data_IF_932966541174
#
_entry.id   IF_932966541174
#
_cell.length_a   1.000
_cell.length_b   1.000
_cell.length_c   1.000
_cell.angle_alpha   90.00
_cell.angle_beta   90.00
_cell.angle_gamma   90.00
#
_symmetry.space_group_name_H-M   'P 1'
#
loop_
_entity.id
_entity.type
_entity.pdbx_description
1 polymer ?
#
# COMPACT_ATOMS: atom_id res chain seq x y z
N UNK A 1 12.72 11.64 29.75
CA UNK A 1 14.14 11.38 28.60
C UNK A 1 14.02 12.50 27.71
N UNK A 2 15.32 12.70 26.77
CA UNK A 2 14.76 13.90 25.92
C UNK A 2 14.88 13.24 24.70
N UNK A 3 13.82 13.99 24.05
CA UNK A 3 13.22 13.07 22.99
C UNK A 3 14.30 12.84 21.39
N UNK A 4 14.53 11.47 21.60
CA UNK A 4 15.49 10.84 20.62
C UNK A 4 15.17 11.15 18.93
N UNK A 5 13.72 11.41 18.85
CA UNK A 5 13.13 11.83 17.82
C UNK A 5 13.47 13.35 17.58
N UNK A 6 13.26 14.04 16.75
CA UNK A 6 12.63 15.57 16.10
C UNK A 6 12.22 15.35 14.92
N UNK A 7 11.02 16.05 15.50
CA UNK A 7 10.37 16.42 14.11
C UNK A 7 10.80 17.37 13.05
N UNK A 8 10.79 16.75 11.88
CA UNK A 8 11.25 17.96 10.95
C UNK A 8 10.11 18.12 9.86
N UNK A 9 10.78 19.29 9.02
CA UNK A 9 10.22 19.66 7.77
C UNK A 9 10.68 19.28 6.58
N UNK A 10 10.03 18.85 5.62
CA UNK A 10 10.49 18.88 4.24
C UNK A 10 9.78 19.45 3.37
N UNK A 11 10.14 19.12 2.15
CA UNK A 11 9.41 20.37 1.00
C UNK A 11 8.29 19.36 0.30
N UNK A 12 8.35 18.08 0.30
CA UNK A 12 7.04 17.86 -0.07
C UNK A 12 5.91 17.21 0.98
N UNK A 13 5.89 17.10 2.29
CA UNK A 13 5.07 17.30 3.10
C UNK A 13 3.80 18.72 2.75
N UNK A 14 2.46 17.85 2.85
CA UNK A 14 1.39 18.10 2.80
C UNK A 14 0.69 18.84 4.65
N UNK A 15 -0.10 19.55 4.59
CA UNK A 15 -0.37 19.54 5.81
C UNK A 15 -1.70 19.80 5.44
N UNK A 16 -3.01 19.16 6.71
CA UNK A 16 -4.21 18.97 6.67
C UNK A 16 -4.57 19.31 8.19
N UNK A 17 -5.48 20.58 8.51
CA UNK A 17 -6.00 21.13 9.82
C UNK A 17 -4.71 21.12 10.88
N UNK A 18 -3.60 21.71 9.99
CA UNK A 18 -2.14 21.76 10.74
C UNK A 18 -1.50 20.64 11.23
N UNK A 19 -1.95 19.17 10.93
CA UNK A 19 -1.03 17.84 10.71
C UNK A 19 -0.35 18.09 9.74
N UNK A 20 1.00 17.60 10.11
CA UNK A 20 1.71 17.22 8.68
C UNK A 20 1.15 15.59 8.20
N UNK A 21 1.66 15.81 7.09
CA UNK A 21 1.39 14.27 6.46
C UNK A 21 2.73 14.21 5.23
N UNK A 22 3.30 13.17 5.33
CA UNK A 22 3.24 12.44 6.26
C UNK A 22 4.23 12.95 7.38
N UNK A 23 4.30 12.43 8.70
CA UNK A 23 5.71 13.10 9.66
C UNK A 23 6.67 12.81 9.14
N UNK A 24 7.92 13.64 9.80
CA UNK A 24 9.22 13.01 9.24
C UNK A 24 9.91 13.28 10.82
N UNK A 25 10.34 12.17 10.95
CA UNK A 25 11.42 12.11 12.38
C UNK A 25 12.45 11.55 12.14
N UNK A 26 13.64 12.47 12.77
CA UNK A 26 15.03 12.00 12.57
C UNK A 26 15.67 12.50 13.89
N UNK A 27 16.98 11.83 14.24
CA UNK A 27 17.69 11.52 14.99
C UNK A 27 18.01 13.10 15.42
N UNK A 28 17.67 13.29 16.84
CA UNK A 28 17.90 14.09 17.68
C UNK A 28 19.58 15.23 17.69
N UNK A 29 19.48 16.34 17.19
CA UNK A 29 21.23 16.68 16.99
C UNK A 29 21.82 17.45 18.52
N UNK A 30 20.91 17.41 19.04
CA UNK A 30 21.39 18.06 20.40
C UNK A 30 21.69 17.29 21.82
N UNK A 31 20.78 15.70 21.17
CA UNK A 31 21.11 14.83 21.90
C UNK A 31 22.06 13.68 21.96
N UNK A 32 22.05 13.09 20.06
CA UNK A 32 23.23 12.75 19.72
C UNK A 32 24.13 13.50 19.98
N UNK A 33 24.67 14.86 19.76
CA UNK A 33 26.30 15.47 20.18
C UNK A 33 26.45 15.38 21.87
N UNK A 34 25.58 15.50 22.46
CA UNK A 34 25.35 15.86 23.85
C UNK A 34 25.60 14.38 25.19
N UNK A 35 24.88 13.17 24.11
CA UNK A 35 25.14 12.18 25.21
C UNK A 35 26.23 11.45 24.60
N UNK A 36 27.21 11.91 23.70
CA UNK A 36 27.29 10.94 22.55
C UNK A 36 27.63 9.28 22.02
N UNK A 37 25.79 9.04 22.59
CA UNK A 37 24.82 8.17 22.25
C UNK A 37 24.99 8.22 20.06
N UNK A 38 25.47 7.02 19.59
CA UNK A 38 25.74 6.34 18.17
C UNK A 38 24.21 6.97 17.94
N UNK A 39 23.84 7.29 16.58
CA UNK A 39 23.36 6.79 15.74
C UNK A 39 23.30 5.75 15.55
N UNK A 40 22.62 4.32 16.10
CA UNK A 40 23.19 2.69 15.91
C UNK A 40 21.31 2.30 15.58
N UNK A 41 21.23 1.28 15.20
CA UNK A 41 20.04 0.39 14.87
C UNK A 41 19.71 -0.06 16.44
N UNK A 42 20.24 -0.51 17.17
CA UNK A 42 20.02 -1.45 18.35
C UNK A 42 19.48 0.24 19.52
N UNK A 43 20.20 1.19 19.34
CA UNK A 43 19.20 2.59 20.03
C UNK A 43 18.16 2.98 19.47
N UNK A 44 18.21 2.83 17.99
CA UNK A 44 17.07 3.07 17.22
C UNK A 44 15.57 2.14 17.79
N UNK A 45 15.74 1.09 17.55
CA UNK A 45 15.13 -0.32 18.15
C UNK A 45 14.72 -0.24 19.50
N UNK A 46 15.33 0.09 20.29
CA UNK A 46 15.32 0.60 22.11
C UNK A 46 14.58 1.34 22.01
N UNK A 47 15.05 3.07 21.91
CA UNK A 47 13.58 4.09 21.44
C UNK A 47 12.47 3.77 20.59
N UNK A 48 12.24 2.90 19.69
CA UNK A 48 11.12 2.62 19.33
C UNK A 48 9.88 1.86 20.19
N UNK A 49 11.14 1.10 21.31
CA UNK A 49 10.03 0.39 21.94
C UNK A 49 9.56 0.63 23.51
N UNK A 50 10.33 1.77 23.58
CA UNK A 50 10.50 2.81 24.61
C UNK A 50 9.19 3.98 24.83
N UNK A 51 9.25 4.57 23.36
CA UNK A 51 8.36 5.53 22.76
C UNK A 51 7.44 4.89 21.88
N UNK A 52 6.80 3.44 22.02
CA UNK A 52 6.13 3.11 21.40
C UNK A 52 4.37 3.99 21.26
N UNK A 53 3.62 4.41 22.91
CA UNK A 53 2.31 5.11 22.98
C UNK A 53 2.81 6.39 22.00
N UNK A 54 3.93 7.33 21.94
CA UNK A 54 4.41 8.45 21.33
C UNK A 54 4.10 8.07 19.65
N UNK A 55 5.11 6.82 18.88
CA UNK A 55 4.70 6.53 17.93
C UNK A 55 3.65 6.10 16.91
N UNK A 56 2.68 5.42 18.01
CA UNK A 56 1.21 4.76 17.79
C UNK A 56 0.57 6.35 17.71
N UNK A 57 0.40 7.03 18.65
CA UNK A 57 -0.18 8.39 18.80
C UNK A 57 -0.07 9.02 17.48
N UNK A 58 1.92 9.49 17.55
CA UNK A 58 1.59 10.54 15.91
C UNK A 58 1.30 9.65 14.62
N UNK A 59 1.83 7.73 14.07
CA UNK A 59 0.86 7.26 13.19
C UNK A 59 -0.61 7.55 13.20
N UNK A 60 -1.14 7.32 14.67
CA UNK A 60 -2.92 8.00 14.60
C UNK A 60 -3.20 8.84 13.79
N UNK A 61 -2.61 10.00 14.07
CA UNK A 61 -2.44 11.38 13.81
C UNK A 61 -2.19 11.71 12.08
N UNK A 62 -1.30 11.43 12.40
CA UNK A 62 -0.53 11.78 10.52
C UNK A 62 -1.08 10.79 9.25
N UNK A 63 -1.31 9.39 10.29
CA UNK A 63 -1.70 8.10 8.95
C UNK A 63 -0.51 7.71 8.56
N UNK A 64 0.84 8.57 8.50
CA UNK A 64 2.03 7.83 8.40
C UNK A 64 3.46 8.79 8.47
N UNK A 65 4.62 7.97 8.66
CA UNK A 65 5.65 8.25 9.89
C UNK A 65 6.73 8.19 8.83
N UNK A 66 7.69 9.00 8.20
CA UNK A 66 9.31 8.52 7.66
C UNK A 66 9.85 8.75 8.87
N UNK A 67 10.70 7.95 8.72
CA UNK A 67 12.03 7.51 10.13
C UNK A 67 13.36 7.85 9.16
N UNK A 68 13.76 9.14 8.87
CA UNK A 68 14.58 9.85 8.13
C UNK A 68 15.98 10.04 9.14
N UNK A 69 17.19 9.62 8.16
CA UNK A 69 18.54 9.96 9.18
C UNK A 69 19.14 8.89 9.83
N UNK A 70 18.09 7.74 10.28
CA UNK A 70 18.99 6.62 11.12
C UNK A 70 20.00 5.83 10.33
N UNK A 71 20.82 4.67 11.44
CA UNK A 71 21.91 4.17 10.87
C UNK A 71 20.80 2.65 10.05
N UNK A 72 19.82 2.58 9.63
CA UNK A 72 19.32 1.33 9.00
C UNK A 72 20.09 0.99 7.46
N UNK A 73 20.92 0.07 7.51
CA UNK A 73 21.89 -0.31 6.85
C UNK A 73 21.82 -1.59 5.57
N UNK A 74 20.89 -2.29 6.51
CA UNK A 74 20.44 -3.83 5.72
C UNK A 74 19.03 -4.23 5.92
N UNK A 75 18.73 -5.28 4.87
CA UNK A 75 17.53 -5.75 5.20
C UNK A 75 17.34 -6.34 6.74
N UNK A 76 18.29 -6.73 7.61
CA UNK A 76 18.23 -7.66 8.88
C UNK A 76 18.55 -6.24 10.07
N UNK A 77 18.80 -4.75 9.64
CA UNK A 77 18.48 -3.52 10.57
C UNK A 77 17.11 -3.42 10.58
N UNK A 78 16.51 -3.35 9.26
CA UNK A 78 14.78 -3.20 8.55
C UNK A 78 14.47 -3.91 9.32
N UNK A 79 14.59 -5.41 9.56
CA UNK A 79 13.24 -6.84 10.02
C UNK A 79 13.55 -6.15 11.39
N UNK A 80 15.05 -5.84 12.16
CA UNK A 80 15.11 -5.39 13.71
C UNK A 80 14.14 -4.52 14.45
N UNK A 81 14.11 -3.23 13.34
CA UNK A 81 12.95 -1.99 13.39
C UNK A 81 11.83 -2.55 13.33
N UNK A 82 11.21 -3.13 12.28
CA UNK A 82 9.95 -3.94 12.40
C UNK A 82 9.56 -4.62 13.49
N UNK A 83 10.55 -5.65 13.81
CA UNK A 83 10.02 -6.66 15.48
C UNK A 83 9.96 -5.30 16.33
N UNK A 84 10.80 -4.48 16.73
CA UNK A 84 10.72 -3.11 17.40
C UNK A 84 9.43 -2.76 17.90
N UNK A 85 8.65 -2.46 16.65
CA UNK A 85 7.08 -1.68 17.28
C UNK A 85 6.11 -2.95 17.69
N UNK A 86 6.40 -4.44 17.59
CA UNK A 86 6.07 -5.12 18.22
C UNK A 86 4.52 -5.38 17.71
N UNK A 87 4.12 -5.15 16.52
CA UNK A 87 2.94 -5.37 15.39
C UNK A 87 2.96 -6.96 15.16
N UNK A 88 2.23 -7.32 15.12
CA UNK A 88 1.73 -8.73 14.57
C UNK A 88 2.18 -8.87 13.28
N UNK A 89 2.83 -9.85 12.67
CA UNK A 89 3.08 -10.25 11.53
C UNK A 89 1.69 -10.47 10.59
N UNK A 90 1.61 -10.03 9.43
CA UNK A 90 0.62 -10.60 8.48
C UNK A 90 1.07 -11.68 7.62
N UNK A 91 1.32 -12.83 7.39
CA UNK A 91 2.09 -13.61 6.51
C UNK A 91 1.53 -13.48 5.11
N UNK A 92 2.28 -12.86 4.07
CA UNK A 92 2.57 -12.80 2.41
C UNK A 92 1.63 -14.28 2.06
N UNK A 93 1.01 -14.64 2.24
CA UNK A 93 0.06 -15.40 1.62
C UNK A 93 -0.79 -16.20 0.34
N UNK A 94 -0.55 -15.66 -1.05
CA UNK A 94 -1.05 -15.77 -1.89
C UNK A 94 -1.95 -14.37 -2.29
N UNK A 95 -0.85 -13.08 -2.43
CA UNK A 95 -1.74 -11.86 -2.95
C UNK A 95 -1.14 -11.77 -4.53
N UNK A 96 -1.43 -10.21 -5.00
CA UNK A 96 -1.54 -10.39 -6.25
C UNK A 96 -0.13 -10.38 -6.79
N UNK A 97 1.13 -9.64 -6.30
CA UNK A 97 2.38 -9.32 -6.86
C UNK A 97 3.34 -10.49 -6.39
N UNK A 98 4.24 -10.96 -7.08
CA UNK A 98 5.58 -11.32 -6.97
C UNK A 98 6.71 -11.01 -5.72
N UNK A 99 6.46 -11.68 -4.70
CA UNK A 99 7.43 -11.11 -3.43
C UNK A 99 8.12 -12.10 -2.69
N UNK A 100 9.77 -11.79 -2.82
CA UNK A 100 10.45 -13.00 -2.69
C UNK A 100 10.93 -12.58 -0.92
N UNK A 101 10.69 -13.03 0.13
CA UNK A 101 11.09 -13.41 1.93
C UNK A 101 12.55 -12.88 1.70
N UNK A 102 13.30 -11.71 2.12
CA UNK A 102 14.45 -11.86 2.21
C UNK A 102 15.16 -11.90 3.82
N UNK A 103 14.40 -11.67 4.55
CA UNK A 103 14.71 -12.00 6.32
C UNK A 103 13.48 -12.06 7.11
N UNK A 104 13.29 -12.92 8.10
CA UNK A 104 12.23 -12.70 9.05
C UNK A 104 10.96 -12.32 8.15
N UNK A 105 10.58 -11.13 8.68
CA UNK A 105 9.46 -10.45 7.90
C UNK A 105 9.44 -9.35 7.06
N UNK A 106 10.60 -9.74 6.20
CA UNK A 106 10.94 -8.74 5.00
C UNK A 106 10.76 -9.38 4.31
N UNK A 107 10.04 -8.81 3.48
CA UNK A 107 10.02 -9.12 1.75
C UNK A 107 10.39 -8.09 0.66
N UNK A 108 10.74 -9.11 -0.59
CA UNK A 108 11.24 -7.08 -1.75
C UNK A 108 9.43 -6.70 -2.01
N UNK A 109 9.39 -5.37 -1.95
CA UNK A 109 8.63 -4.55 -2.42
C UNK A 109 7.77 -5.28 -4.48
N UNK A 110 6.72 -4.72 -4.65
CA UNK A 110 6.34 -5.28 -5.82
C UNK A 110 7.04 -4.67 -6.98
N UNK A 111 7.23 -6.07 -7.48
CA UNK A 111 8.69 -6.23 -8.39
C UNK A 111 8.16 -5.87 -10.07
N UNK A 112 7.26 -5.43 -10.34
CA UNK A 112 6.48 -4.86 -11.77
C UNK A 112 7.79 -4.10 -12.55
N UNK A 113 7.54 -3.79 -13.25
CA UNK A 113 8.61 -3.55 -14.60
C UNK A 113 9.45 -2.21 -14.06
N UNK A 114 10.58 -1.48 -14.18
CA UNK A 114 10.98 -0.21 -13.37
C UNK A 114 9.92 0.68 -14.38
N UNK A 115 9.77 1.00 -15.38
CA UNK A 115 9.28 2.00 -16.33
C UNK A 115 7.18 1.91 -16.36
N UNK A 116 6.63 1.22 -15.33
CA UNK A 116 5.26 1.60 -15.33
C UNK A 116 5.34 1.84 -13.59
N UNK A 117 3.84 2.46 -13.78
CA UNK A 117 3.74 2.84 -12.53
C UNK A 117 2.73 2.01 -12.00
N UNK A 118 2.83 1.96 -10.85
CA UNK A 118 1.69 1.21 -9.52
C UNK A 118 0.87 2.41 -9.31
N UNK A 119 -0.06 1.88 -9.84
CA UNK A 119 -1.38 2.80 -9.39
C UNK A 119 -1.26 2.88 -7.96
N UNK A 120 -2.19 4.52 -7.65
CA UNK A 120 -2.77 4.22 -6.18
C UNK A 120 -3.81 3.34 -5.69
N UNK A 121 -3.47 2.56 -4.59
CA UNK A 121 -4.55 1.00 -3.83
C UNK A 121 -3.71 1.48 -2.19
N UNK A 122 -4.96 0.57 -1.25
CA UNK A 122 -4.66 0.24 0.33
C UNK A 122 -4.20 -1.29 -0.41
N UNK A 123 -3.38 -1.82 0.53
CA UNK A 123 -2.59 -2.97 0.56
C UNK A 123 -3.58 -4.39 0.65
N UNK A 124 -4.04 -5.05 -0.20
CA UNK A 124 -4.72 -5.76 -0.41
C UNK A 124 -6.16 -5.94 0.13
N UNK A 125 -6.41 -4.48 -0.36
CA UNK A 125 -7.75 -4.04 -0.44
C UNK A 125 -8.99 -4.90 -0.66
N UNK A 126 -8.70 -5.97 -1.57
CA UNK A 126 -9.90 -6.72 -1.66
C UNK A 126 -10.06 -7.58 -0.96
N UNK A 127 -9.10 -8.09 -0.21
CA UNK A 127 -8.88 -9.23 0.84
C UNK A 127 -9.73 -9.29 2.07
N UNK A 128 -10.59 -10.26 2.51
CA UNK A 128 -11.06 -10.05 4.17
C UNK A 128 -10.08 -10.10 4.82
N UNK A 129 -8.64 -10.33 5.15
CA UNK A 129 -7.52 -10.05 5.56
C UNK A 129 -6.96 -9.18 5.10
N UNK A 130 -6.27 -7.61 5.49
CA UNK A 130 -5.74 -6.96 4.82
C UNK A 130 -4.81 -6.59 5.90
N UNK A 131 -3.35 -5.86 5.57
CA UNK A 131 -2.93 -5.04 6.87
C UNK A 131 -3.04 -4.19 7.95
N UNK A 132 -3.06 -4.05 8.76
CA UNK A 132 -3.72 -2.74 9.17
C UNK A 132 -2.40 -1.35 8.76
N UNK A 133 -1.15 -2.13 9.22
CA UNK A 133 -0.23 -1.41 8.82
C UNK A 133 1.00 -2.01 7.94
N UNK A 134 1.79 -1.08 7.07
CA UNK A 134 2.89 -1.64 6.61
C UNK A 134 4.07 -1.06 6.74
N UNK A 135 5.56 -1.18 6.36
CA UNK A 135 6.86 -0.46 6.19
C UNK A 135 7.15 -0.84 5.14
N UNK A 136 7.57 0.38 4.44
CA UNK A 136 8.82 0.65 4.04
C UNK A 136 10.04 0.50 3.56
N UNK A 137 11.36 0.12 2.90
CA UNK A 137 12.38 0.43 3.61
C UNK A 137 13.26 0.79 2.25
N UNK A 138 13.80 1.67 2.41
CA UNK A 138 15.02 2.01 1.22
C UNK A 138 16.49 1.79 1.40
N UNK A 139 17.13 0.61 0.76
CA UNK A 139 18.21 0.08 0.83
C UNK A 139 19.01 0.85 -0.17
N UNK A 140 18.83 0.74 -1.42
CA UNK A 140 19.36 1.01 -2.20
C UNK A 140 18.63 1.83 -3.48
N UNK A 141 18.83 3.55 -2.61
CA UNK A 141 18.11 4.80 -3.94
C UNK A 141 18.30 4.32 -4.97
N UNK A 142 16.85 4.83 -5.81
CA UNK A 142 16.67 5.01 -6.94
C UNK A 142 17.65 5.72 -7.94
N UNK A 143 17.93 5.44 -9.25
CA UNK A 143 18.75 5.99 -9.95
C UNK A 143 17.99 7.63 -10.26
N UNK A 144 17.21 7.15 -10.53
CA UNK A 144 15.89 8.74 -11.00
C UNK A 144 14.64 8.23 -10.70
N UNK A 145 14.06 8.67 -10.03
CA UNK A 145 12.16 8.48 -9.78
C UNK A 145 12.27 7.27 -9.00
N UNK A 146 11.15 6.66 -8.91
CA UNK A 146 10.82 5.64 -7.88
C UNK A 146 10.45 5.76 -6.40
N UNK A 147 9.54 6.94 -6.38
CA UNK A 147 9.42 7.16 -5.19
C UNK A 147 8.08 6.77 -4.73
N UNK A 148 7.63 6.12 -3.45
CA UNK A 148 6.42 5.42 -3.63
C UNK A 148 5.50 6.85 -2.60
N UNK A 149 4.24 7.37 -3.85
CA UNK A 149 3.47 8.13 -3.64
C UNK A 149 2.73 7.56 -2.45
N UNK A 150 2.20 8.41 -1.74
CA UNK A 150 1.45 8.32 -0.57
C UNK A 150 0.15 9.24 -0.32
N UNK A 151 -0.97 8.99 -0.35
CA UNK A 151 -2.13 9.82 -0.46
C UNK A 151 -3.51 9.64 0.76
N UNK A 152 -3.56 10.18 1.26
CA UNK A 152 -4.66 10.35 2.60
C UNK A 152 -5.73 10.04 2.09
N UNK A 153 -6.43 8.50 2.56
CA UNK A 153 -7.62 8.14 1.85
C UNK A 153 -9.15 8.92 2.22
N UNK A 154 -9.32 9.26 3.36
CA UNK A 154 -10.18 10.60 4.02
C UNK A 154 -10.43 11.57 2.82
N UNK A 155 -9.54 12.30 2.87
CA UNK A 155 -9.47 13.66 2.13
C UNK A 155 -9.78 13.10 0.39
N UNK A 156 -9.74 12.35 0.21
CA UNK A 156 -10.13 11.58 -1.41
C UNK A 156 -11.18 11.23 -1.36
N UNK A 157 -11.83 10.34 -0.43
CA UNK A 157 -13.07 10.40 0.14
C UNK A 157 -13.98 11.70 0.15
N UNK A 158 -13.39 12.93 0.97
CA UNK A 158 -14.25 14.25 0.92
C UNK A 158 -14.63 15.08 -0.39
N UNK A 159 -13.13 14.78 -1.17
CA UNK A 159 -13.02 15.49 -2.41
C UNK A 159 -14.20 14.98 -3.27
N UNK A 160 -14.06 13.45 -3.54
CA UNK A 160 -14.63 12.57 -4.35
C UNK A 160 -16.44 12.99 -3.83
N UNK A 161 -16.78 12.92 -2.74
CA UNK A 161 -18.19 13.11 -2.50
C UNK A 161 -18.86 15.09 -2.67
N UNK A 162 -17.64 15.75 -2.43
CA UNK A 162 -18.04 16.96 -3.00
C UNK A 162 -18.60 17.32 -4.13
N UNK A 163 -17.56 15.84 -4.56
CA UNK A 163 -17.32 16.70 -6.50
C UNK A 163 -18.54 16.02 -6.83
N UNK A 164 -18.76 14.72 -6.43
CA UNK A 164 -19.67 13.56 -7.09
C UNK A 164 -20.68 13.11 -5.79
N UNK A 165 -21.56 14.03 -5.27
CA UNK A 165 -22.22 13.15 -4.17
C UNK A 165 -23.05 12.06 -4.89
N UNK A 166 -23.95 11.99 -5.93
CA UNK A 166 -24.62 10.80 -6.07
C UNK A 166 -24.02 9.62 -6.87
N UNK A 167 -22.83 9.96 -7.64
CA UNK A 167 -21.68 8.67 -7.61
C UNK A 167 -21.14 8.36 -6.42
N UNK A 168 -20.95 8.80 -5.05
CA UNK A 168 -19.97 8.07 -3.49
C UNK A 168 -21.64 7.72 -3.54
N UNK A 169 -22.82 8.27 -3.01
CA UNK A 169 -23.67 7.36 -2.78
C UNK A 169 -24.36 6.21 -3.43
N UNK A 170 -24.00 5.87 -4.87
CA UNK A 170 -24.51 5.00 -5.31
C UNK A 170 -22.77 3.91 -5.23
N UNK A 171 -22.22 4.41 -5.06
CA UNK A 171 -20.49 3.30 -4.20
C UNK A 171 -21.17 2.73 -3.35
N UNK A 172 -21.70 3.72 -1.90
CA UNK A 172 -22.23 3.48 -0.69
C UNK A 172 -23.14 2.30 -0.50
N UNK A 173 -24.05 2.57 -1.83
CA UNK A 173 -25.24 1.22 -1.70
C UNK A 173 -24.83 0.04 -2.26
N UNK A 174 -24.10 0.35 -3.19
CA UNK A 174 -24.14 -0.82 -4.46
C UNK A 174 -22.38 -1.82 -3.99
N UNK A 175 -21.72 -0.71 -3.83
CA UNK A 175 -20.03 -1.26 -3.49
C UNK A 175 -19.68 -1.33 -5.01
N UNK A 176 -18.82 -2.06 -5.62
CA UNK A 176 -17.98 -2.59 -7.02
C UNK A 176 -17.60 -4.02 -6.65
N UNK A 177 -18.13 -4.46 -8.56
CA UNK A 177 -17.32 -5.97 -8.66
C UNK A 177 -16.18 -5.66 -9.20
N UNK A 178 -15.19 -6.36 -8.66
CA UNK A 178 -14.09 -6.65 -9.81
C UNK A 178 -14.16 -8.08 -10.20
N UNK A 179 -13.46 -7.87 -11.78
CA UNK A 179 -13.15 -9.00 -12.56
C UNK A 179 -12.04 -9.05 -13.27
N UNK A 180 -10.87 -10.37 -12.80
CA UNK A 180 -10.04 -10.15 -13.49
C UNK A 180 -9.60 -11.57 -14.09
N UNK A 181 -8.82 -11.65 -15.24
CA UNK A 181 -8.37 -12.92 -15.69
C UNK A 181 -7.47 -13.55 -15.92
N UNK A 182 -7.49 -14.27 -15.40
CA UNK A 182 -5.74 -15.10 -14.97
C UNK A 182 -5.57 -15.70 -15.66
N UNK A 183 -4.22 -16.15 -16.77
CA UNK A 183 -3.52 -17.47 -17.02
C UNK A 183 -3.52 -18.25 -16.57
N UNK A 184 -3.14 -19.80 -16.61
CA UNK A 184 -2.70 -20.40 -16.16
C UNK A 184 -1.05 -20.51 -15.09
N UNK A 185 -0.10 -20.16 -15.98
CA UNK A 185 1.16 -19.68 -15.53
C UNK A 185 1.20 -17.89 -15.17
N UNK A 186 2.46 -17.36 -15.13
CA UNK A 186 2.82 -16.43 -14.62
C UNK A 186 3.41 -16.00 -15.78
N UNK A 187 2.99 -14.59 -16.22
CA UNK A 187 3.60 -13.65 -17.42
C UNK A 187 4.45 -12.44 -17.25
N UNK A 188 5.55 -12.49 -16.77
CA UNK A 188 6.25 -11.49 -16.36
C UNK A 188 6.21 -10.26 -17.03
N UNK A 189 5.52 -10.28 -18.08
CA UNK A 189 5.97 -9.13 -19.19
C UNK A 189 4.04 -8.21 -18.95
N UNK A 190 3.39 -8.78 -18.27
CA UNK A 190 2.23 -8.36 -17.42
C UNK A 190 2.28 -7.23 -16.21
N UNK A 191 1.24 -6.21 -15.86
CA UNK A 191 1.48 -5.97 -14.36
C UNK A 191 0.63 -6.45 -14.10
N UNK A 192 -0.28 -7.23 -14.07
CA UNK A 192 -1.57 -8.11 -13.53
C UNK A 192 -0.87 -9.46 -14.05
N UNK A 193 0.16 -9.83 -14.60
CA UNK A 193 0.68 -11.31 -14.98
C UNK A 193 0.15 -12.88 -13.96
N UNK A 194 0.33 -12.49 -12.79
CA UNK A 194 0.10 -13.86 -12.02
C UNK A 194 -1.14 -14.53 -12.25
N UNK A 195 -0.58 -15.53 -12.34
CA UNK A 195 -1.69 -17.17 -12.78
C UNK A 195 -2.53 -17.64 -12.06
N UNK A 196 -3.70 -17.89 -11.60
CA UNK A 196 -3.91 -18.63 -10.69
C UNK A 196 -3.49 -19.78 -9.90
N UNK A 197 -2.27 -20.48 -10.59
CA UNK A 197 -1.57 -21.22 -9.80
C UNK A 197 -0.68 -20.61 -8.65
N UNK A 198 0.02 -19.80 -9.11
CA UNK A 198 0.42 -18.66 -8.00
C UNK A 198 -0.33 -17.86 -6.99
N UNK A 199 -1.79 -17.83 -7.59
CA UNK A 199 -2.22 -16.67 -7.51
C UNK A 199 -3.10 -17.91 -5.81
N UNK A 200 -3.75 -18.66 -6.42
CA UNK A 200 -4.46 -19.70 -5.43
C UNK A 200 -3.28 -20.70 -4.67
N UNK A 201 -1.89 -20.37 -4.94
CA UNK A 201 -0.73 -21.49 -4.55
C UNK A 201 -0.96 -23.43 -4.59
N UNK A 202 -1.76 -23.61 -6.41
CA UNK A 202 -2.37 -24.97 -6.06
C UNK A 202 -2.30 -25.23 -7.84
N UNK A 203 -1.84 -26.78 -8.03
CA UNK A 203 -2.26 -26.84 -9.79
C UNK A 203 -3.50 -27.25 -9.66
N UNK A 204 -4.06 -27.51 -8.75
CA UNK A 204 -5.68 -28.12 -8.64
C UNK A 204 -7.03 -27.25 -8.81
N UNK A 205 -7.81 -27.49 -10.00
CA UNK A 205 -8.87 -26.70 -10.15
C UNK A 205 -10.04 -26.59 -8.75
N UNK A 206 -9.96 -27.43 -8.48
CA UNK A 206 -10.71 -27.85 -7.03
C UNK A 206 -10.91 -27.16 -5.98
N UNK A 207 -9.50 -27.33 -5.59
CA UNK A 207 -9.03 -26.74 -4.98
C UNK A 207 -8.79 -25.26 -4.49
N UNK A 208 -8.39 -24.82 -6.00
CA UNK A 208 -8.35 -22.89 -6.41
C UNK A 208 -10.11 -22.73 -6.03
N UNK A 209 -10.79 -23.53 -6.06
CA UNK A 209 -11.70 -23.06 -6.48
C UNK A 209 -12.31 -22.72 -4.71
N UNK A 210 -12.27 -23.98 -4.09
CA UNK A 210 -12.20 -23.99 -2.62
C UNK A 210 -11.52 -22.69 -1.91
N UNK A 211 -10.52 -22.47 -2.18
CA UNK A 211 -9.64 -21.45 -1.75
C UNK A 211 -10.02 -19.77 -2.10
N UNK A 212 -10.33 -19.62 -3.54
CA UNK A 212 -11.28 -18.55 -3.97
C UNK A 212 -12.91 -18.08 -3.34
N UNK A 213 -13.45 -19.34 -2.85
CA UNK A 213 -14.63 -19.09 -2.46
C UNK A 213 -14.84 -18.63 -0.51
N UNK A 214 -13.40 -19.11 -0.25
CA UNK A 214 -12.96 -18.02 1.09
C UNK A 214 -12.62 -16.95 0.99
N UNK A 215 -11.97 -16.90 -0.01
CA UNK A 215 -11.59 -15.45 -0.49
C UNK A 215 -13.04 -14.12 -0.61
N UNK A 216 -14.37 -14.93 -1.03
CA UNK A 216 -15.44 -14.22 -1.19
C UNK A 216 -15.45 -13.82 -2.96
N UNK A 217 -14.76 -14.77 -3.73
CA UNK A 217 -14.24 -15.01 -5.16
C UNK A 217 -14.97 -16.02 -5.81
N UNK A 218 -15.83 -16.31 -6.87
CA UNK A 218 -16.42 -17.23 -8.05
C UNK A 218 -15.33 -17.06 -9.16
N UNK A 219 -14.90 -18.10 -9.13
CA UNK A 219 -14.05 -18.92 -10.71
C UNK A 219 -15.33 -19.15 -11.97
N UNK A 220 -14.26 -18.82 -12.70
CA UNK A 220 -14.98 -19.10 -13.72
C UNK A 220 -14.13 -19.55 -15.06
N UNK A 221 -13.86 -20.94 -15.13
CA UNK A 221 -13.19 -21.45 -16.01
C UNK A 221 -13.13 -21.21 -17.39
N UNK A 222 -11.53 -21.19 -18.23
CA UNK A 222 -11.42 -20.71 -19.63
C UNK A 222 -11.13 -22.07 -20.24
N UNK A 223 -11.35 -22.11 -21.50
CA UNK A 223 -10.88 -23.38 -22.70
C UNK A 223 -9.65 -23.39 -22.77
N UNK A 224 -9.23 -22.12 -22.49
CA UNK A 224 -7.20 -22.30 -22.68
C UNK A 224 -6.77 -22.60 -21.25
N UNK A 225 -7.36 -23.13 -20.23
CA UNK A 225 -6.30 -23.26 -18.84
C UNK A 225 -7.09 -22.03 -18.19
N UNK A 226 -7.12 -21.11 -18.42
CA UNK A 226 -7.04 -19.54 -17.62
C UNK A 226 -8.29 -19.66 -16.59
N UNK A 227 -8.60 -18.83 -16.14
CA UNK A 227 -9.92 -18.55 -14.86
C UNK A 227 -9.89 -16.89 -15.39
N UNK A 228 -11.42 -17.03 -15.06
CA UNK A 228 -12.17 -15.56 -14.98
C UNK A 228 -12.39 -15.69 -13.71
N UNK A 229 -12.07 -14.33 -12.32
CA UNK A 229 -11.86 -14.52 -11.14
C UNK A 229 -12.93 -13.50 -10.78
N UNK A 230 -13.99 -13.42 -10.25
CA UNK A 230 -15.09 -12.00 -10.24
C UNK A 230 -15.13 -12.17 -8.52
N UNK A 231 -15.42 -11.43 -7.89
CA UNK A 231 -15.19 -10.69 -6.48
C UNK A 231 -16.18 -9.21 -6.44
N UNK A 232 -17.15 -9.52 -5.78
CA UNK A 232 -18.15 -8.70 -5.20
C UNK A 232 -19.73 -8.62 -5.58
N UNK A 233 -20.22 -7.89 -4.99
CA UNK A 233 -20.32 -6.74 -4.55
C UNK A 233 -19.56 -6.37 -3.56
N UNK A 234 -18.62 -5.77 -3.69
CA UNK A 234 -18.06 -5.06 -1.77
C UNK A 234 -17.84 -3.94 -1.53
N UNK A 235 -17.74 -3.57 -0.87
CA UNK A 235 -18.37 -1.69 -0.24
C UNK A 235 -16.70 -0.94 -0.63
N UNK A 236 -17.19 0.15 -1.48
CA UNK A 236 -16.26 0.95 -2.19
C UNK A 236 -15.22 1.90 -1.31
N UNK A 237 -16.42 2.33 0.25
CA UNK A 237 -16.16 3.28 1.09
C UNK A 237 -16.30 2.44 2.38
N UNK A 238 -14.88 2.58 3.21
CA UNK A 238 -15.26 2.17 4.64
C UNK A 238 -15.27 3.02 5.73
N UNK A 239 -15.58 2.81 6.86
CA UNK A 239 -15.53 3.77 8.04
C UNK A 239 -14.65 3.27 8.73
N UNK A 240 -13.45 3.80 8.90
CA UNK A 240 -12.49 3.86 10.07
C UNK A 240 -12.93 4.09 11.45
N UNK A 241 -12.88 3.25 11.76
CA UNK A 241 -13.69 3.37 13.92
C UNK A 241 -12.71 4.26 14.94
N UNK A 242 -11.40 4.21 13.86
CA UNK A 242 -10.57 4.45 15.22
C UNK A 242 -10.70 6.09 15.04
N UNK A 243 -10.55 6.67 13.87
CA UNK A 243 -10.88 7.87 13.76
C UNK A 243 -12.23 8.60 13.05
N UNK A 244 -13.30 7.85 13.43
CA UNK A 244 -14.17 7.98 12.94
C UNK A 244 -15.00 8.79 11.67
N UNK A 245 -14.31 8.13 10.86
CA UNK A 245 -14.45 9.16 9.38
C UNK A 245 -14.51 7.83 8.11
N UNK A 246 -15.32 8.18 7.60
CA UNK A 246 -15.02 7.18 6.02
C UNK A 246 -13.71 7.26 5.08
N UNK A 247 -13.74 6.15 4.97
CA UNK A 247 -12.27 6.08 3.60
C UNK A 247 -12.28 5.44 2.27
N UNK A 248 -11.56 6.14 1.44
CA UNK A 248 -11.79 5.50 -0.37
C UNK A 248 -11.09 4.41 0.03
N UNK A 249 -11.60 3.12 0.58
CA UNK A 249 -10.75 1.57 0.87
C UNK A 249 -11.25 1.23 -0.38
N UNK A 250 -10.91 1.05 -2.11
CA UNK A 250 -11.31 -0.03 -2.74
C UNK A 250 -9.99 0.61 -3.75
N UNK A 251 -10.14 -0.42 -4.99
CA UNK A 251 -9.27 -0.19 -5.66
C UNK A 251 -9.84 0.04 -7.40
N UNK A 252 -10.26 0.96 -7.33
CA UNK A 252 -11.59 1.67 -8.42
C UNK A 252 -10.74 1.38 -10.02
N UNK A 253 -9.76 3.06 -9.39
CA UNK A 253 -8.84 3.55 -9.80
C UNK A 253 -7.44 2.27 -10.63
N UNK A 254 -7.00 1.64 -9.23
CA UNK A 254 -5.78 1.03 -9.75
C UNK A 254 -6.52 -0.37 -10.63
N UNK A 255 -7.94 -1.13 -10.58
CA UNK A 255 -8.44 -1.86 -11.26
C UNK A 255 -8.47 -1.15 -12.99
N UNK A 256 -9.35 0.07 -12.72
CA UNK A 256 -9.78 0.68 -14.46
C UNK A 256 -8.95 1.11 -15.12
N UNK A 257 -7.58 1.80 -14.63
CA UNK A 257 -6.38 1.65 -15.41
C UNK A 257 -5.54 1.17 -15.52
N UNK A 258 -5.15 0.39 -14.46
CA UNK A 258 -3.78 -0.67 -14.00
C UNK A 258 -4.12 -1.93 -14.45
N UNK A 259 -5.48 -3.00 -14.54
CA UNK A 259 -5.56 -3.63 -15.41
C UNK A 259 -6.11 -4.25 -16.48
N UNK A 260 -4.58 -4.03 -16.99
CA UNK A 260 -4.77 -4.19 -18.92
C UNK A 260 -3.58 -4.98 -19.03
N UNK A 261 -3.87 -5.85 -19.19
CA UNK A 261 -2.72 -7.04 -20.63
C UNK A 261 -4.17 -7.37 -21.41
N UNK A 262 -3.14 -8.51 -22.14
CA UNK A 262 -3.98 -9.21 -23.46
C UNK A 262 -5.07 -9.73 -22.82
N UNK A 263 -5.20 -10.49 -21.57
CA UNK A 263 -6.60 -11.24 -21.16
C UNK A 263 -7.60 -10.01 -20.65
N UNK A 264 -7.30 -9.03 -20.15
CA UNK A 264 -8.01 -7.93 -19.28
C UNK A 264 -8.37 -6.74 -19.70
N UNK A 265 -9.38 -6.21 -20.07
CA UNK A 265 -10.07 -4.59 -20.54
C UNK A 265 -10.35 -4.11 -19.15
N UNK A 266 -9.42 -2.94 -19.02
CA UNK A 266 -9.12 -2.41 -17.56
C UNK A 266 -10.69 -1.31 -17.71
N UNK A 267 -11.42 -0.94 -18.28
CA UNK A 267 -12.81 -0.55 -18.29
C UNK A 267 -14.00 -1.51 -18.10
N UNK A 268 -13.52 -2.87 -17.83
CA UNK A 268 -14.67 -3.49 -17.49
C UNK A 268 -13.89 -4.87 -16.50
N UNK A 269 -12.30 -4.21 -15.67
CA UNK A 269 -12.48 -5.10 -14.63
C UNK A 269 -12.82 -4.63 -13.46
N UNK A 270 -13.57 -3.23 -13.16
CA UNK A 270 -14.16 -2.86 -11.91
C UNK A 270 -15.27 -2.20 -12.52
N UNK A 271 -16.99 -2.25 -12.28
CA UNK A 271 -17.75 -2.07 -12.34
C UNK A 271 -18.65 -1.63 -10.97
N UNK A 272 -19.72 -0.59 -11.19
CA UNK A 272 -20.76 -1.41 -10.02
C UNK A 272 -21.19 -2.10 -9.47
N UNK A 273 -21.49 -2.48 -8.42
CA UNK A 273 -21.46 -3.71 -7.41
C UNK A 273 -22.95 -4.26 -7.92
N UNK A 274 -23.98 -3.19 -9.12
CA UNK A 274 -25.03 -3.98 -9.39
C UNK A 274 -24.69 -4.07 -11.15
N UNK A 275 -23.08 -4.28 -11.28
CA UNK A 275 -23.10 -4.63 -12.96
C UNK A 275 -22.91 -3.57 -13.88
N UNK A 276 -23.69 -2.42 -13.11
CA UNK A 276 -23.63 -0.93 -14.12
C UNK A 276 -21.70 -0.68 -14.06
N UNK A 277 -21.29 -0.17 -15.83
CA UNK A 277 -20.27 0.35 -15.80
C UNK A 277 -19.73 1.55 -15.69
N UNK A 278 -19.11 1.67 -14.47
CA UNK A 278 -18.25 3.00 -13.84
C UNK A 278 -18.04 4.52 -14.63
N UNK A 279 -18.67 5.44 -14.96
CA UNK A 279 -18.26 6.99 -15.77
C UNK A 279 -17.07 6.99 -16.21
N UNK A 280 -15.82 7.31 -17.19
CA UNK A 280 -14.80 7.00 -16.97
C UNK A 280 -13.92 8.32 -16.77
N UNK A 281 -15.21 9.38 -17.08
CA UNK A 281 -15.03 10.76 -17.08
C UNK A 281 -14.80 11.00 -15.52
N UNK A 282 -15.34 10.70 -14.44
CA UNK A 282 -15.49 10.38 -12.93
C UNK A 282 -13.84 9.64 -12.25
N UNK A 283 -13.79 8.72 -12.56
CA UNK A 283 -12.68 7.33 -12.84
C UNK A 283 -11.25 7.83 -13.02
N UNK A 284 -11.32 8.81 -13.84
CA UNK A 284 -10.38 9.49 -14.21
C UNK A 284 -10.03 11.04 -13.65
N UNK A 285 -11.29 11.53 -13.09
CA UNK A 285 -11.25 12.97 -12.55
C UNK A 285 -10.53 12.28 -10.63
N UNK A 286 -11.13 11.18 -10.13
CA UNK A 286 -11.25 10.60 -8.95
C UNK A 286 -8.87 10.37 -9.08
N UNK A 287 -8.15 9.88 -10.24
CA UNK A 287 -7.02 9.83 -10.25
C UNK A 287 -6.83 10.82 -10.19
N UNK A 288 -6.83 12.16 -10.71
CA UNK A 288 -6.53 13.51 -11.01
C UNK A 288 -6.59 13.66 -9.08
N UNK A 289 -7.50 13.52 -8.47
CA UNK A 289 -7.63 14.00 -7.18
C UNK A 289 -6.50 13.05 -6.14
N UNK A 290 -6.11 12.27 -6.68
CA UNK A 290 -5.18 11.47 -6.08
C UNK A 290 -4.17 11.59 -5.91
N UNK A 291 -3.35 12.37 -7.54
CA UNK A 291 -2.13 12.59 -8.37
C UNK A 291 -1.97 14.42 -7.53
N UNK A 292 -3.08 15.21 -7.17
CA UNK A 292 -3.04 16.35 -6.22
C UNK A 292 -2.85 16.13 -5.06
N UNK A 293 -3.45 15.32 -4.64
CA UNK A 293 -3.71 15.27 -3.04
C UNK A 293 -1.90 14.30 -2.23
N UNK A 294 -1.41 13.81 -3.40
CA UNK A 294 -0.03 12.82 -3.03
C UNK A 294 1.03 13.73 -2.26
N UNK A 295 1.54 12.74 -1.87
CA UNK A 295 2.87 13.20 -1.14
C UNK A 295 3.80 12.43 -1.98
N UNK A 296 4.76 12.41 -2.71
CA UNK A 296 5.84 11.79 -2.84
C UNK A 296 7.20 12.01 -2.74
N UNK A 297 7.60 11.98 -1.40
CA UNK A 297 9.10 12.09 -0.64
C UNK A 297 10.00 11.37 -1.17
N UNK A 298 11.50 11.36 -2.09
CA UNK A 298 12.50 11.27 -3.16
C UNK A 298 13.01 10.17 -1.62
N UNK A 299 12.79 9.18 -1.86
CA UNK A 299 13.83 7.91 -0.99
C UNK A 299 15.41 8.56 -0.81
N UNK A 300 15.86 8.17 0.21
CA UNK A 300 17.24 8.06 0.60
C UNK A 300 17.63 6.63 1.27
N UNK A 301 18.50 6.29 1.18
CA UNK A 301 19.23 4.93 1.63
C UNK A 301 18.84 5.24 3.41
N UNK A 302 18.11 4.15 3.89
CA UNK A 302 18.26 4.07 5.03
C UNK A 302 16.92 4.72 5.89
N UNK A 303 16.47 4.95 4.99
CA UNK A 303 14.54 5.53 5.17
C UNK A 303 13.72 4.42 5.79
N UNK A 304 13.03 4.32 7.11
CA UNK A 304 11.83 3.83 7.21
C UNK A 304 10.17 4.55 6.75
N UNK A 305 9.70 4.21 6.45
CA UNK A 305 8.18 4.74 6.10
C UNK A 305 7.35 3.20 6.87
N UNK A 306 7.00 4.59 7.69
CA UNK A 306 5.38 3.54 8.51
C UNK A 306 4.21 3.99 8.33
N UNK A 307 3.00 3.11 7.47
CA UNK A 307 1.95 3.96 6.97
C UNK A 307 0.91 2.58 7.81
N UNK A 308 -0.42 3.66 8.04
CA UNK A 308 -1.45 3.06 8.79
C UNK A 308 -2.22 2.93 7.10
N UNK A 309 -2.60 1.62 7.01
CA UNK A 309 -3.18 0.88 5.59
C UNK A 309 -4.39 1.41 5.31
N UNK A 310 -5.15 1.46 7.27
CA UNK A 310 -6.75 2.09 6.98
C UNK A 310 -6.58 4.11 6.46
N UNK A 311 -5.50 4.20 6.32
CA UNK A 311 -5.83 5.69 6.36
C UNK A 311 -5.00 6.34 4.82
N UNK A 312 -4.08 5.31 4.52
CA UNK A 312 -3.43 5.63 3.31
C UNK A 312 -3.15 5.18 2.37
N UNK A 313 -3.39 5.34 0.96
CA UNK A 313 -3.43 5.02 -0.28
C UNK A 313 -1.50 5.08 -0.98
N UNK A 314 -1.06 3.97 -1.20
CA UNK A 314 -0.12 3.90 -1.77
C UNK A 314 0.45 3.85 -3.15
N UNK A 315 1.13 4.17 -3.78
CA UNK A 315 1.57 3.59 -5.39
C UNK A 315 3.09 3.79 -5.39
N UNK A 316 3.47 3.77 -7.03
CA UNK A 316 4.94 3.74 -7.08
C UNK A 316 4.97 4.58 -8.74
N UNK A 317 5.95 5.10 -8.54
CA UNK A 317 6.60 6.07 -9.47
C UNK A 317 7.41 5.08 -10.98
N UNK A 318 7.70 5.08 -11.98
CA UNK A 318 8.38 4.67 -12.83
C UNK A 318 9.73 4.95 -12.64
N UNK A 319 10.93 4.27 -12.70
CA UNK A 319 12.54 4.59 -12.14
C UNK A 319 13.45 3.99 -12.87
N UNK A 320 14.20 4.95 -13.35
CA UNK A 320 15.49 3.90 -13.70
C UNK A 320 16.60 3.15 -12.37
N UNK A 321 16.40 1.97 -12.63
CA UNK A 321 17.84 1.24 -11.62
C UNK A 321 18.96 1.96 -11.59
N UNK A 322 19.75 1.55 -10.26
CA UNK A 322 19.24 0.45 -9.37
C UNK A 322 17.99 1.69 -8.52
N UNK A 323 17.61 0.52 -7.64
CA UNK A 323 16.17 0.70 -6.63
C UNK A 323 16.10 -0.80 -6.11
N UNK A 324 16.31 -0.54 -4.42
CA UNK A 324 15.77 -1.52 -3.79
C UNK A 324 15.08 -1.08 -2.66
N UNK A 325 13.49 -1.26 -2.71
CA UNK A 325 12.92 -1.04 -1.47
C UNK A 325 12.16 -2.37 -1.03
N UNK A 326 12.36 -2.58 0.43
CA UNK A 326 11.81 -3.73 1.02
C UNK A 326 10.59 -3.41 1.49
N UNK A 327 9.69 -4.10 1.79
CA UNK A 327 8.18 -4.36 2.91
C UNK A 327 8.07 -5.15 4.16
N UNK A 328 6.71 -4.56 5.30
CA UNK A 328 6.80 -5.81 5.73
C UNK A 328 5.03 -5.49 6.15
N UNK A 329 4.67 -6.40 6.18
CA UNK A 329 2.82 -6.21 6.66
C UNK A 329 2.90 -6.66 8.63
N UNK A 330 1.78 -5.80 8.77
CA UNK A 330 1.16 -6.13 9.90
C UNK A 330 -0.36 -6.29 10.34
N UNK A 331 -0.67 -7.30 10.75
CA UNK A 331 -1.90 -7.49 11.16
C UNK A 331 -2.94 -6.26 11.57
#
# INVERSE_FOLDING_TARGET
MADYFTAIQIPQQRSYNSIPFPSVLSPNPTITIATAVPVSVSHLTETIKTQKPFLDSLLHKTGAVIFRGFDVKTAKDFNDVVEAFGYEELPYVGGAAPRTNVVGRVFTANESPPDQKIPFHHEMAQMPEFPSKLFFYCEVEPGSGGETPIVLSHVVYERMKERYPNFVEKLEEHGLIYTRVLGEDDDPSSPIGRGWKSTFLTNDKSVAKERAAKLGMKLEWLEDGGVKSIMGPIPAIKYEKSRQRKIWFNSMVAAYTGWKDARNDPVKAVTFGDGEPLPADIIYDCLRILEEECVAVPWQKGDVLLIDNLAVLHSRRPFNPPRRVLASLCK
#
